data_IF_886621095607
#
_entry.id   IF_886621095607
#
_cell.length_a   1.000
_cell.length_b   1.000
_cell.length_c   1.000
_cell.angle_alpha   90.00
_cell.angle_beta   90.00
_cell.angle_gamma   90.00
#
_symmetry.space_group_name_H-M   'P 1'
#
loop_
_entity.id
_entity.type
_entity.pdbx_description
1 polymer ?
#
# COMPACT_ATOMS: atom_id res chain seq x y z
N UNK A 1 4.66 13.11 -7.02
CA UNK A 1 4.66 13.28 -8.79
C UNK A 1 3.32 13.57 -8.68
N UNK A 2 3.77 14.76 -10.22
CA UNK A 2 2.33 15.42 -10.78
C UNK A 2 1.70 14.61 -11.64
N UNK A 3 2.58 13.40 -12.00
CA UNK A 3 1.80 12.50 -12.75
C UNK A 3 0.99 11.25 -11.63
N UNK A 4 1.05 10.80 -10.73
CA UNK A 4 0.34 10.08 -9.84
C UNK A 4 -0.79 10.08 -10.40
N UNK A 5 -1.76 10.67 -10.56
CA UNK A 5 -3.00 10.90 -10.97
C UNK A 5 -4.05 9.44 -12.22
N UNK A 6 -2.85 8.71 -12.94
CA UNK A 6 -2.95 7.58 -13.48
C UNK A 6 -2.11 6.61 -13.15
N UNK A 7 -1.97 6.64 -12.25
CA UNK A 7 -1.38 5.48 -11.59
C UNK A 7 -2.04 4.87 -10.29
N UNK A 8 -2.01 3.71 -10.21
CA UNK A 8 -2.65 2.88 -9.68
C UNK A 8 -1.68 2.83 -7.72
N UNK A 9 -2.27 2.91 -7.04
CA UNK A 9 -1.94 2.75 -5.33
C UNK A 9 -2.08 1.22 -4.76
N UNK A 10 -0.95 0.55 -4.64
CA UNK A 10 -1.26 -0.90 -4.35
C UNK A 10 -0.72 -0.99 -2.79
N UNK A 11 -1.21 -1.07 -1.53
CA UNK A 11 -0.19 -1.46 -0.80
C UNK A 11 -0.25 -2.67 -0.40
N UNK A 12 0.50 -3.66 0.31
CA UNK A 12 0.50 -4.87 0.48
C UNK A 12 1.10 -4.82 2.01
N UNK A 13 0.54 -5.52 2.70
CA UNK A 13 0.27 -6.03 3.93
C UNK A 13 1.33 -7.29 4.57
N UNK A 14 1.43 -7.10 5.48
CA UNK A 14 1.47 -8.88 6.27
C UNK A 14 0.95 -8.82 7.75
N UNK A 15 -0.09 -8.92 8.12
CA UNK A 15 -1.27 -9.32 8.92
C UNK A 15 -1.18 -7.94 9.94
N UNK A 16 -1.16 -7.02 8.97
CA UNK A 16 -1.49 -5.58 9.27
C UNK A 16 -2.45 -4.79 8.36
N UNK A 17 -3.88 -5.16 8.25
CA UNK A 17 -4.71 -4.25 7.20
C UNK A 17 -4.64 -2.99 7.95
N UNK A 18 -5.15 -2.85 9.16
CA UNK A 18 -4.73 -1.39 9.89
C UNK A 18 -4.11 -0.49 9.65
N UNK A 19 -2.55 -0.25 9.84
CA UNK A 19 -2.07 -0.07 9.16
C UNK A 19 -1.24 -0.01 7.87
N UNK A 20 -2.29 -0.71 6.73
CA UNK A 20 -2.04 -0.25 5.22
C UNK A 20 -3.07 0.63 5.36
N UNK A 21 -4.05 0.52 5.95
CA UNK A 21 -5.34 1.70 5.62
C UNK A 21 -5.01 2.98 6.18
N UNK A 22 -3.89 3.09 7.09
CA UNK A 22 -3.35 4.12 7.45
C UNK A 22 -2.86 4.65 6.69
N UNK A 23 -1.41 4.35 6.25
CA UNK A 23 -1.02 4.50 4.97
C UNK A 23 -1.53 5.02 3.99
N UNK A 24 -2.55 3.77 3.40
CA UNK A 24 -3.14 4.36 2.00
C UNK A 24 -4.13 6.05 2.42
N UNK A 25 -4.39 6.08 3.42
CA UNK A 25 -5.18 7.55 3.64
C UNK A 25 -4.22 8.63 3.85
N UNK A 26 -3.03 8.40 4.57
CA UNK A 26 -1.72 9.18 4.81
C UNK A 26 -1.40 9.72 3.29
N UNK A 27 -1.39 8.43 2.50
CA UNK A 27 -0.75 8.85 0.69
C UNK A 27 -1.75 9.67 0.38
N UNK A 28 -3.11 9.36 0.08
CA UNK A 28 -4.27 10.37 -0.34
C UNK A 28 -4.68 11.64 0.14
N UNK A 29 -3.93 11.49 1.51
CA UNK A 29 -4.15 12.81 1.32
C UNK A 29 -2.93 14.04 0.72
N UNK A 30 -1.92 13.24 0.29
CA UNK A 30 -0.77 13.96 -0.24
C UNK A 30 -0.91 13.93 -1.66
N UNK A 31 -1.22 12.98 -2.37
CA UNK A 31 -1.35 13.22 -3.70
C UNK A 31 -2.41 12.32 -4.23
N UNK A 32 -2.68 12.41 -5.30
CA UNK A 32 -3.77 12.00 -5.97
C UNK A 32 -3.80 11.05 -6.84
N UNK A 33 -4.30 9.59 -6.75
CA UNK A 33 -4.20 8.54 -7.64
C UNK A 33 -5.50 8.08 -8.29
N UNK A 34 -5.23 7.22 -9.58
CA UNK A 34 -6.55 7.20 -10.16
C UNK A 34 -7.38 6.09 -9.20
N UNK A 35 -6.62 4.94 -8.60
CA UNK A 35 -7.46 3.72 -7.85
C UNK A 35 -6.65 3.47 -7.01
N UNK A 36 -7.03 3.20 -5.63
CA UNK A 36 -6.41 2.29 -4.63
C UNK A 36 -6.61 0.84 -4.01
N UNK A 37 -5.63 -0.07 -4.12
CA UNK A 37 -5.96 -1.28 -3.32
C UNK A 37 -4.94 -1.43 -2.16
N UNK A 38 -5.77 -2.47 -1.16
CA UNK A 38 -4.89 -3.11 -0.07
C UNK A 38 -5.02 -4.46 -0.25
N UNK A 39 -3.83 -4.75 -0.30
CA UNK A 39 -3.94 -6.96 -0.47
C UNK A 39 -2.75 -7.30 0.68
N UNK A 40 -3.63 -8.25 1.09
CA UNK A 40 -2.74 -9.65 2.10
C UNK A 40 -1.73 -9.89 1.47
N UNK A 41 -0.18 -9.75 1.99
CA UNK A 41 0.63 -10.55 1.59
C UNK A 41 0.54 -12.23 2.46
N UNK A 42 -0.16 -12.37 3.75
CA UNK A 42 0.07 -13.21 4.10
C UNK A 42 0.88 -14.26 4.47
N UNK A 43 2.10 -13.72 4.52
CA UNK A 43 3.44 -14.64 4.86
C UNK A 43 4.20 -15.22 3.37
N UNK A 44 3.96 -14.56 2.34
CA UNK A 44 4.20 -14.88 1.14
C UNK A 44 5.87 -14.71 1.44
N UNK A 45 6.81 -15.60 1.85
CA UNK A 45 8.14 -15.49 1.86
C UNK A 45 8.74 -14.75 0.75
N UNK A 46 8.86 -14.48 -0.78
CA UNK A 46 8.96 -13.93 -1.53
C UNK A 46 9.24 -12.14 -1.30
N UNK A 47 8.24 -11.59 -0.29
CA UNK A 47 8.05 -10.62 -0.21
C UNK A 47 9.20 -9.70 1.03
N UNK A 48 9.81 -10.68 1.90
CA UNK A 48 10.43 -10.20 2.79
C UNK A 48 9.82 -9.46 3.82
N UNK A 49 8.73 -9.22 3.50
CA UNK A 49 7.87 -8.21 5.06
C UNK A 49 7.41 -9.46 6.09
N UNK A 50 8.25 -8.88 7.55
CA UNK A 50 8.04 -9.41 8.53
C UNK A 50 6.00 -9.48 9.12
N UNK A 51 5.64 -9.69 10.08
CA UNK A 51 4.32 -9.40 10.33
C UNK A 51 4.61 -7.69 10.12
N UNK A 52 3.59 -7.00 10.30
CA UNK A 52 3.57 -5.61 10.54
C UNK A 52 4.50 -4.74 8.92
N UNK A 53 4.82 -5.61 8.07
CA UNK A 53 5.17 -5.20 7.08
C UNK A 53 4.60 -4.52 6.02
N UNK A 54 5.01 -3.47 5.26
CA UNK A 54 4.34 -2.81 4.18
C UNK A 54 4.97 -2.43 3.19
N UNK A 55 4.50 -2.95 2.43
CA UNK A 55 5.18 -2.38 1.02
C UNK A 55 4.05 -1.60 -0.03
N UNK A 56 4.78 -0.40 -0.55
CA UNK A 56 3.80 0.65 -1.42
C UNK A 56 4.20 0.62 -2.32
N UNK A 57 3.61 0.45 -3.56
CA UNK A 57 3.93 0.32 -5.01
C UNK A 57 2.81 1.65 -5.74
N UNK A 58 3.96 2.26 -6.69
CA UNK A 58 2.65 3.30 -7.32
C UNK A 58 3.03 3.37 -8.63
#
# INVERSE_FOLDING_TARGET
>A
GKNTENKVLAIAHCNCPERAREIERMILDKIKVKDSFIVETGGISTMYANDGGIIVVL
#
